data_IF_397381082218
#
_entry.id   IF_397381082218
#
_cell.length_a   1.000
_cell.length_b   1.000
_cell.length_c   1.000
_cell.angle_alpha   90.00
_cell.angle_beta   90.00
_cell.angle_gamma   90.00
#
_symmetry.space_group_name_H-M   'P 1'
#
loop_
_entity.id
_entity.type
_entity.pdbx_description
1 polymer ?
#
# COMPACT_ATOMS: atom_id res chain seq x y z
N UNK A 1 -27.33 84.01 -40.87
CA UNK A 1 -28.59 84.03 -40.74
C UNK A 1 -28.94 84.40 -39.70
N UNK A 2 -29.12 85.39 -38.81
CA UNK A 2 -30.40 86.14 -37.74
C UNK A 2 -30.93 85.16 -37.30
N UNK A 3 -31.07 85.44 -35.90
CA UNK A 3 -30.89 86.84 -35.06
C UNK A 3 -31.78 86.45 -33.27
N UNK A 4 -30.80 87.52 -32.67
CA UNK A 4 -31.71 87.96 -31.15
C UNK A 4 -32.94 86.94 -30.70
N UNK A 5 -32.99 86.95 -29.53
CA UNK A 5 -33.36 87.69 -28.28
C UNK A 5 -33.41 87.31 -27.12
N UNK A 6 -33.34 88.16 -26.12
CA UNK A 6 -33.56 88.49 -24.54
C UNK A 6 -34.80 88.89 -23.84
N UNK A 7 -35.75 88.37 -23.22
CA UNK A 7 -35.55 88.75 -21.94
C UNK A 7 -35.76 88.20 -20.32
N UNK A 8 -35.11 88.87 -19.43
CA UNK A 8 -35.48 88.45 -18.18
C UNK A 8 -37.00 89.46 -18.00
N UNK A 9 -37.65 89.88 -16.43
CA UNK A 9 -37.40 89.13 -15.69
C UNK A 9 -38.55 88.63 -14.54
N UNK A 10 -38.30 88.84 -13.50
CA UNK A 10 -39.54 89.20 -12.23
C UNK A 10 -38.96 88.37 -10.73
N UNK A 11 -38.45 89.58 -10.01
CA UNK A 11 -38.64 89.32 -8.66
C UNK A 11 -40.04 89.31 -8.03
N UNK A 12 -40.86 89.43 -6.32
CA UNK A 12 -39.47 89.95 -5.42
C UNK A 12 -39.98 89.58 -4.12
N UNK A 13 -39.48 89.80 -3.16
CA UNK A 13 -39.42 90.31 -1.71
C UNK A 13 -40.34 89.73 -0.89
N UNK A 14 -40.27 89.48 0.67
CA UNK A 14 -39.77 90.23 1.63
C UNK A 14 -40.06 89.52 2.55
N UNK A 15 -38.98 89.78 3.73
CA UNK A 15 -39.55 89.95 5.29
C UNK A 15 -39.26 89.31 6.38
N UNK A 16 -38.13 89.01 7.22
CA UNK A 16 -37.99 89.68 8.52
C UNK A 16 -38.71 89.07 9.56
N UNK A 17 -37.81 88.51 10.23
CA UNK A 17 -37.58 88.15 12.24
C UNK A 17 -37.17 87.11 12.69
N UNK A 18 -36.17 87.22 13.75
CA UNK A 18 -35.16 86.96 14.34
C UNK A 18 -35.41 86.11 15.43
N UNK A 19 -35.44 85.27 15.70
CA UNK A 19 -36.00 85.12 17.44
C UNK A 19 -34.48 84.08 17.93
N UNK A 20 -33.50 83.81 18.91
CA UNK A 20 -32.21 83.59 19.08
C UNK A 20 -32.35 82.07 19.54
N UNK A 21 -31.50 81.23 19.68
CA UNK A 21 -30.50 80.23 19.93
C UNK A 21 -31.21 79.29 20.78
N UNK A 22 -31.09 77.62 20.84
CA UNK A 22 -29.36 77.92 21.51
C UNK A 22 -28.47 76.40 20.68
N UNK A 23 -27.30 76.21 20.54
CA UNK A 23 -26.52 76.04 20.45
C UNK A 23 -26.78 74.35 19.68
N UNK A 24 -25.95 74.47 18.81
CA UNK A 24 -25.41 72.95 17.98
C UNK A 24 -24.20 73.01 17.47
N UNK A 25 -23.21 72.72 18.02
CA UNK A 25 -21.61 72.44 17.12
C UNK A 25 -21.67 71.78 16.06
N UNK A 26 -21.23 72.13 15.07
CA UNK A 26 -20.84 71.75 13.97
C UNK A 26 -19.40 71.94 13.92
N UNK A 27 -18.84 70.87 13.51
CA UNK A 27 -17.26 70.64 13.27
C UNK A 27 -16.98 70.49 11.97
N UNK A 28 -16.09 71.70 11.66
CA UNK A 28 -15.29 71.57 10.17
C UNK A 28 -14.91 70.42 10.22
N UNK A 29 -14.94 69.28 9.01
CA UNK A 29 -14.32 68.33 8.49
C UNK A 29 -13.29 68.99 7.03
N UNK A 30 -12.32 68.68 7.04
CA UNK A 30 -11.21 68.54 6.09
C UNK A 30 -11.67 68.08 4.89
N UNK A 31 -12.10 68.75 3.81
CA UNK A 31 -12.28 67.84 2.43
C UNK A 31 -10.90 67.40 1.75
N UNK A 32 -10.26 66.05 2.69
CA UNK A 32 -9.17 65.58 1.60
C UNK A 32 -9.59 64.80 0.62
N UNK A 33 -8.61 65.45 -0.16
CA UNK A 33 -9.08 64.93 -1.69
C UNK A 33 -8.34 63.05 -1.94
N UNK A 34 -9.39 62.27 -2.32
CA UNK A 34 -9.47 61.09 -3.34
C UNK A 34 -8.17 60.73 -3.32
N UNK A 35 -7.83 61.26 -3.60
CA UNK A 35 -6.30 60.87 -5.01
C UNK A 35 -5.23 60.41 -3.74
N UNK A 36 -5.08 61.67 -2.55
CA UNK A 36 -3.96 61.45 -1.79
C UNK A 36 -4.57 59.92 -1.04
N UNK A 37 -5.39 59.57 -0.90
CA UNK A 37 -5.91 57.75 0.10
C UNK A 37 -5.37 56.97 -1.30
N UNK A 38 -5.52 57.43 -2.62
CA UNK A 38 -5.54 56.51 -3.74
C UNK A 38 -3.69 56.55 -4.25
N UNK A 39 -3.09 57.27 -3.89
CA UNK A 39 -1.43 57.59 -4.25
C UNK A 39 -0.98 56.84 -2.79
N UNK A 40 -1.69 56.98 -1.58
CA UNK A 40 -0.70 56.00 -0.38
C UNK A 40 -1.17 54.25 -0.59
N UNK A 41 -2.55 54.30 -0.98
CA UNK A 41 -2.42 52.86 -0.87
C UNK A 41 -1.75 52.14 -2.21
N UNK A 42 -1.50 52.98 -3.35
CA UNK A 42 -0.57 52.50 -4.18
C UNK A 42 1.25 52.23 -3.77
N UNK A 43 1.10 52.95 -3.35
CA UNK A 43 2.64 53.16 -2.17
C UNK A 43 2.79 52.00 -1.02
N UNK A 44 1.59 51.17 -0.75
CA UNK A 44 1.64 50.44 0.06
C UNK A 44 2.03 49.05 -0.41
N UNK A 45 0.88 48.79 -1.88
CA UNK A 45 0.88 47.90 -2.81
C UNK A 45 2.25 47.68 -3.25
N UNK A 46 3.29 48.41 -3.51
CA UNK A 46 4.59 48.64 -4.16
C UNK A 46 5.61 48.55 -2.88
N UNK A 47 5.04 48.14 -1.66
CA UNK A 47 6.45 48.15 -0.56
C UNK A 47 5.65 46.68 -0.31
N UNK A 48 4.70 45.82 -0.73
CA UNK A 48 3.74 44.10 -0.12
C UNK A 48 4.91 43.42 -1.23
N UNK A 49 5.40 43.87 -2.68
CA UNK A 49 6.00 43.20 -3.52
C UNK A 49 7.58 43.40 -3.71
N UNK A 50 8.58 43.30 -2.38
CA UNK A 50 9.78 43.86 -2.52
C UNK A 50 10.24 42.80 -1.12
N UNK A 51 9.01 42.05 -0.41
CA UNK A 51 9.89 41.50 0.74
C UNK A 51 9.60 39.69 0.67
N UNK A 52 9.64 39.35 -0.56
CA UNK A 52 9.72 38.03 -0.46
C UNK A 52 10.53 37.59 -1.26
N UNK A 53 11.67 37.57 -0.82
CA UNK A 53 12.89 36.82 -2.14
C UNK A 53 13.87 36.50 -0.64
N UNK A 54 13.28 35.42 0.16
CA UNK A 54 14.36 34.28 1.10
C UNK A 54 13.14 33.73 1.57
N UNK A 55 12.11 32.68 0.38
CA UNK A 55 11.67 31.77 1.07
C UNK A 55 12.79 30.64 0.60
N UNK A 56 13.44 30.13 2.05
CA UNK A 56 14.37 29.24 1.77
C UNK A 56 13.24 28.11 1.28
N UNK A 57 14.25 26.92 0.64
CA UNK A 57 13.24 25.93 -0.02
C UNK A 57 13.03 24.74 0.43
N UNK A 58 11.64 24.40 1.04
CA UNK A 58 11.46 23.80 2.19
C UNK A 58 12.75 22.44 1.84
N UNK A 59 13.40 22.25 3.26
CA UNK A 59 13.75 21.18 3.48
C UNK A 59 13.28 19.94 3.23
N UNK A 60 13.04 19.24 1.66
CA UNK A 60 12.48 17.73 2.19
C UNK A 60 13.00 17.12 2.91
N UNK A 61 11.84 17.12 4.26
CA UNK A 61 12.43 16.30 5.75
C UNK A 61 11.84 15.06 4.77
N UNK A 62 13.37 13.88 4.12
CA UNK A 62 12.93 12.76 4.27
C UNK A 62 11.81 11.95 5.61
N UNK A 63 10.48 11.72 5.73
CA UNK A 63 10.11 11.02 6.28
C UNK A 63 10.53 9.72 6.39
N UNK A 64 11.36 9.05 7.33
CA UNK A 64 12.12 7.94 7.32
C UNK A 64 10.76 6.66 8.22
N UNK A 65 10.13 6.31 7.84
CA UNK A 65 9.17 5.38 8.31
C UNK A 65 10.13 4.28 9.01
N UNK A 66 9.81 4.40 10.52
CA UNK A 66 10.88 3.52 11.45
C UNK A 66 9.51 2.41 11.87
N UNK A 67 8.66 2.18 11.52
CA UNK A 67 8.48 1.01 11.59
C UNK A 67 8.88 -0.49 11.52
N UNK A 68 8.57 -0.88 12.60
CA UNK A 68 9.46 -2.35 12.20
C UNK A 68 8.11 -3.52 12.31
N UNK A 69 8.04 -4.61 12.14
CA UNK A 69 7.24 -5.80 11.69
C UNK A 69 8.16 -6.45 13.51
N UNK A 70 6.54 -6.65 14.26
CA UNK A 70 6.47 -6.84 15.44
C UNK A 70 5.07 -7.74 15.68
N UNK A 71 6.07 -9.24 16.26
CA UNK A 71 4.91 -10.72 16.26
C UNK A 71 4.21 -10.35 17.66
N UNK A 72 3.02 -10.03 17.62
CA UNK A 72 1.78 -10.22 18.82
C UNK A 72 0.90 -11.23 18.68
N UNK A 73 1.12 -12.57 19.20
CA UNK A 73 0.63 -13.94 19.03
C UNK A 73 0.99 -14.18 17.56
N UNK A 74 -0.43 -14.68 16.92
CA UNK A 74 -0.07 -15.42 15.81
C UNK A 74 -0.12 -14.16 14.36
N UNK A 75 -0.54 -13.23 14.77
CA UNK A 75 -0.18 -11.80 13.78
C UNK A 75 0.94 -11.16 13.87
N UNK A 76 1.88 -10.46 12.55
CA UNK A 76 2.76 -9.48 12.58
C UNK A 76 2.03 -8.08 12.78
N UNK A 77 2.67 -6.93 13.58
CA UNK A 77 2.08 -5.81 13.38
C UNK A 77 3.33 -5.23 13.67
N UNK A 78 2.73 -4.06 12.45
CA UNK A 78 3.86 -2.83 12.05
C UNK A 78 3.59 -2.04 12.93
N UNK A 79 4.27 -1.75 13.79
CA UNK A 79 4.33 -0.69 14.96
C UNK A 79 5.57 0.51 15.13
N UNK A 80 5.01 1.28 15.50
CA UNK A 80 6.58 2.32 15.70
C UNK A 80 7.30 2.09 16.76
N UNK A 81 8.75 2.36 16.76
CA UNK A 81 9.48 2.17 17.30
C UNK A 81 8.91 2.47 19.05
N UNK A 82 8.52 3.12 19.31
CA UNK A 82 7.57 3.79 21.15
C UNK A 82 6.56 2.55 21.41
N UNK A 83 5.87 2.03 20.56
CA UNK A 83 4.47 1.12 20.05
C UNK A 83 5.55 -0.44 20.54
N UNK A 84 6.40 -0.74 19.86
CA UNK A 84 7.18 -1.92 20.38
C UNK A 84 8.18 -1.86 21.81
N UNK A 85 8.39 -1.09 22.63
CA UNK A 85 9.10 -0.15 23.51
C UNK A 85 7.94 -0.82 24.75
N UNK A 86 6.37 -0.09 24.66
CA UNK A 86 5.45 -0.38 25.47
C UNK A 86 4.80 -1.88 25.51
N UNK A 87 5.44 -2.22 24.28
CA UNK A 87 4.86 -3.84 24.29
C UNK A 87 6.29 -4.73 25.19
N UNK A 88 7.06 -4.12 24.87
CA UNK A 88 8.21 -4.82 25.23
C UNK A 88 8.58 -4.71 27.37
N UNK A 89 8.07 -3.48 27.65
CA UNK A 89 7.79 -3.52 28.97
C UNK A 89 6.58 -3.87 29.44
N UNK A 90 5.23 -3.87 28.76
CA UNK A 90 4.29 -4.65 28.95
C UNK A 90 4.26 -6.54 29.37
N UNK A 91 5.31 -6.92 28.38
CA UNK A 91 5.94 -8.23 29.14
C UNK A 91 6.80 -8.15 30.01
N UNK A 92 7.59 -7.15 30.29
CA UNK A 92 8.92 -7.27 30.83
C UNK A 92 8.21 -6.98 32.82
N UNK A 93 6.97 -6.65 32.83
CA UNK A 93 6.40 -6.47 34.56
C UNK A 93 6.33 -8.16 35.24
N UNK A 94 6.97 -9.06 34.31
CA UNK A 94 7.05 -10.52 35.17
C UNK A 94 8.27 -10.61 35.35
N UNK A 95 9.35 -9.85 35.44
CA UNK A 95 10.87 -10.14 35.34
C UNK A 95 11.81 -8.51 36.07
N UNK A 96 12.26 -8.46 36.84
CA UNK A 96 13.38 -7.23 36.97
C UNK A 96 14.56 -7.61 36.89
N UNK A 97 14.85 -6.43 35.64
CA UNK A 97 16.59 -5.94 36.04
C UNK A 97 16.27 -4.96 34.84
N UNK A 98 17.04 -3.86 35.16
CA UNK A 98 17.91 -2.41 35.00
C UNK A 98 18.62 -2.49 33.83
N UNK A 99 17.99 -1.74 32.49
CA UNK A 99 18.62 -1.38 31.14
C UNK A 99 19.51 -0.48 31.19
N UNK A 100 20.99 -0.39 31.24
CA UNK A 100 21.67 0.46 31.20
C UNK A 100 21.45 0.97 29.51
N UNK A 101 21.31 2.75 29.27
CA UNK A 101 21.23 3.27 28.26
C UNK A 101 23.01 3.55 27.64
N UNK A 102 22.77 2.53 26.46
CA UNK A 102 24.16 2.87 25.10
C UNK A 102 24.01 3.71 24.21
N UNK A 103 24.37 5.43 24.40
CA UNK A 103 23.92 6.21 23.17
C UNK A 103 25.33 5.79 22.02
N UNK A 104 24.77 5.16 20.95
CA UNK A 104 25.93 5.31 19.84
C UNK A 104 25.45 6.42 18.47
N UNK A 105 26.40 6.99 18.44
CA UNK A 105 25.76 8.17 17.60
C UNK A 105 27.26 7.49 16.27
N UNK A 106 26.68 7.65 15.24
CA UNK A 106 27.05 7.10 14.15
C UNK A 106 27.13 8.38 12.86
N UNK A 107 28.11 8.75 12.42
CA UNK A 107 28.30 9.97 11.54
C UNK A 107 28.03 9.28 10.31
N UNK A 108 27.47 9.33 9.16
CA UNK A 108 27.21 9.16 7.45
C UNK A 108 28.37 10.34 7.09
N UNK A 109 28.83 10.12 6.40
CA UNK A 109 30.05 10.50 5.03
C UNK A 109 29.42 10.85 3.76
N UNK A 110 28.51 11.89 3.31
CA UNK A 110 28.51 11.70 2.12
C UNK A 110 29.55 11.60 1.11
N UNK A 111 29.78 11.25 0.47
CA UNK A 111 30.46 11.38 -0.72
C UNK A 111 29.98 11.67 -2.20
N UNK A 112 30.29 12.83 -2.69
CA UNK A 112 30.13 13.19 -4.37
C UNK A 112 30.31 12.52 -5.06
N UNK A 113 29.33 11.98 -6.73
CA UNK A 113 29.30 11.71 -7.23
C UNK A 113 29.64 12.39 -8.23
N UNK A 114 31.06 11.93 -9.27
CA UNK A 114 31.37 12.62 -10.63
C UNK A 114 30.57 11.70 -11.27
N UNK A 115 30.38 12.28 -12.34
CA UNK A 115 29.62 11.70 -13.61
C UNK A 115 30.62 10.85 -14.81
N UNK A 116 30.73 9.68 -15.15
CA UNK A 116 31.38 8.69 -15.75
C UNK A 116 30.49 8.74 -16.66
N UNK A 117 30.85 8.93 -18.53
CA UNK A 117 29.71 8.74 -19.12
C UNK A 117 30.18 7.51 -19.72
N UNK A 118 29.95 6.27 -19.88
CA UNK A 118 30.22 5.12 -20.56
C UNK A 118 29.12 3.92 -20.51
N UNK A 119 28.48 4.57 -21.61
CA UNK A 119 27.13 3.48 -22.05
C UNK A 119 27.45 2.14 -21.95
N UNK A 120 26.49 1.34 -20.97
CA UNK A 120 25.85 -0.21 -20.66
C UNK A 120 26.09 -0.55 -19.54
N UNK A 121 25.19 -0.08 -19.06
CA UNK A 121 24.70 -0.92 -17.17
C UNK A 121 24.69 -1.99 -17.67
N UNK A 122 25.51 -3.23 -16.21
CA UNK A 122 25.13 -4.18 -16.20
C UNK A 122 23.86 -4.44 -15.84
N UNK A 123 22.96 -5.29 -16.31
CA UNK A 123 21.69 -5.99 -16.15
C UNK A 123 21.95 -6.10 -14.48
N UNK A 124 21.65 -5.58 -14.11
CA UNK A 124 21.42 -5.57 -12.05
C UNK A 124 20.65 -7.26 -12.12
N UNK A 125 21.62 -8.22 -11.45
CA UNK A 125 21.08 -9.20 -11.50
C UNK A 125 20.27 -9.46 -10.44
N UNK A 126 18.77 -10.06 -10.84
CA UNK A 126 17.56 -10.29 -10.56
C UNK A 126 17.89 -10.48 -8.79
N UNK A 127 16.98 -10.07 -7.83
CA UNK A 127 16.84 -10.43 -6.36
C UNK A 127 16.88 -11.74 -6.36
N UNK A 128 17.29 -12.44 -5.16
CA UNK A 128 17.15 -13.51 -4.59
C UNK A 128 15.99 -13.13 -2.84
N UNK A 129 15.22 -14.33 -3.15
CA UNK A 129 14.25 -14.25 -1.78
C UNK A 129 15.67 -15.04 -0.56
N UNK A 130 15.23 -14.53 0.42
CA UNK A 130 15.92 -14.26 1.84
C UNK A 130 17.63 -14.50 1.50
N UNK A 131 18.52 -14.17 0.51
CA UNK A 131 19.79 -13.55 0.81
C UNK A 131 20.46 -12.27 1.91
N UNK A 132 19.29 -12.01 2.28
CA UNK A 132 19.92 -11.42 3.93
C UNK A 132 19.57 -11.87 4.87
N UNK A 133 18.60 -12.95 4.97
CA UNK A 133 17.82 -13.81 6.01
C UNK A 133 18.32 -15.40 6.17
N UNK A 134 19.62 -15.57 5.77
CA UNK A 134 19.60 -17.03 5.67
C UNK A 134 20.67 -16.74 7.26
N UNK A 135 21.02 -16.18 8.00
CA UNK A 135 21.98 -15.90 8.99
C UNK A 135 21.35 -16.17 10.40
N UNK A 136 19.84 -17.12 10.30
CA UNK A 136 18.92 -17.36 11.09
C UNK A 136 19.67 -18.65 12.36
N UNK A 137 19.38 -18.21 13.27
CA UNK A 137 19.72 -19.28 14.70
C UNK A 137 18.60 -20.30 14.28
N UNK A 138 19.04 -21.80 13.36
CA UNK A 138 18.14 -22.35 13.63
C UNK A 138 18.71 -23.55 14.29
N UNK A 139 17.63 -24.34 15.14
CA UNK A 139 17.78 -25.50 15.71
C UNK A 139 18.51 -26.41 15.28
N UNK A 140 19.60 -26.71 16.01
CA UNK A 140 20.85 -27.68 15.33
C UNK A 140 20.14 -28.75 15.53
N UNK A 141 20.48 -29.92 15.13
CA UNK A 141 19.86 -31.12 15.67
C UNK A 141 20.60 -32.24 16.68
N UNK A 142 20.14 -33.14 17.02
CA UNK A 142 20.45 -33.67 18.59
C UNK A 142 21.84 -34.24 18.84
N UNK A 143 22.47 -33.99 17.47
CA UNK A 143 23.86 -34.72 16.91
C UNK A 143 24.58 -33.74 16.86
N UNK A 144 24.13 -32.70 16.91
CA UNK A 144 25.21 -31.42 16.88
C UNK A 144 25.51 -31.61 14.96
N UNK A 145 25.08 -32.31 13.83
CA UNK A 145 24.94 -31.72 12.57
C UNK A 145 24.03 -30.91 12.16
N UNK A 146 24.08 -30.08 10.81
CA UNK A 146 23.76 -29.38 10.61
C UNK A 146 21.87 -29.11 10.22
N UNK A 147 21.43 -28.17 10.88
CA UNK A 147 19.70 -28.05 11.20
C UNK A 147 19.06 -28.75 9.89
N UNK A 148 18.31 -29.46 9.68
CA UNK A 148 17.44 -30.29 8.28
C UNK A 148 16.49 -28.73 8.27
N UNK A 149 16.05 -27.94 8.61
CA UNK A 149 15.12 -26.74 8.38
C UNK A 149 16.22 -26.18 7.18
N UNK A 150 17.58 -25.62 8.01
CA UNK A 150 18.51 -25.03 7.07
C UNK A 150 18.84 -25.41 6.19
N UNK A 151 18.93 -26.89 5.54
CA UNK A 151 19.19 -27.57 4.78
C UNK A 151 18.34 -28.05 3.35
N UNK A 152 16.74 -27.89 4.48
CA UNK A 152 15.23 -28.02 3.47
C UNK A 152 14.98 -26.22 3.18
N UNK A 153 15.84 -25.22 3.64
CA UNK A 153 15.25 -23.94 3.50
C UNK A 153 16.68 -23.82 1.91
N UNK A 154 17.73 -24.11 1.78
CA UNK A 154 18.51 -23.82 0.87
C UNK A 154 18.23 -24.56 -0.30
N UNK A 155 17.64 -26.25 -0.30
CA UNK A 155 17.18 -27.08 -0.96
C UNK A 155 16.95 -26.18 -1.79
N UNK A 156 15.16 -25.60 -1.29
CA UNK A 156 14.16 -25.15 -2.05
C UNK A 156 14.51 -23.59 -3.21
N UNK A 157 15.72 -23.17 -2.49
CA UNK A 157 16.31 -21.64 -2.37
C UNK A 157 16.99 -21.87 -3.89
N UNK A 158 17.51 -23.06 -4.13
CA UNK A 158 18.18 -23.73 -5.35
C UNK A 158 18.20 -24.24 -6.54
N UNK A 159 16.88 -25.08 -5.59
CA UNK A 159 15.68 -25.33 -7.04
C UNK A 159 15.31 -24.53 -8.29
N UNK A 160 15.13 -25.02 -9.22
CA UNK A 160 15.10 -24.38 -10.70
C UNK A 160 13.41 -24.35 -10.78
N UNK A 161 12.53 -25.36 -10.56
CA UNK A 161 11.20 -24.76 -10.41
C UNK A 161 11.07 -23.80 -9.21
N UNK A 162 11.56 -23.80 -8.25
CA UNK A 162 11.30 -22.95 -7.09
C UNK A 162 11.65 -21.19 -7.57
N UNK A 163 13.26 -21.15 -8.38
CA UNK A 163 13.50 -20.16 -9.08
C UNK A 163 12.53 -19.70 -10.55
N UNK A 164 11.73 -20.54 -11.03
CA UNK A 164 11.33 -20.13 -12.15
C UNK A 164 9.93 -19.46 -11.59
N UNK A 165 9.01 -19.82 -10.14
CA UNK A 165 8.46 -18.83 -9.91
C UNK A 165 8.52 -17.56 -8.99
N UNK A 166 9.69 -17.40 -8.82
CA UNK A 166 10.17 -16.09 -8.90
C UNK A 166 9.50 -15.14 -7.60
N UNK A 167 8.75 -15.52 -6.60
CA UNK A 167 7.59 -15.43 -6.11
C UNK A 167 8.01 -13.88 -5.08
N UNK A 168 7.28 -12.80 -5.37
CA UNK A 168 7.45 -11.46 -5.00
C UNK A 168 7.25 -11.53 -3.64
N UNK A 169 6.36 -12.36 -2.97
CA UNK A 169 6.09 -12.61 -1.52
C UNK A 169 7.09 -13.28 -0.39
N UNK A 170 7.80 -13.64 -1.38
CA UNK A 170 9.28 -14.37 -0.54
C UNK A 170 10.10 -13.23 -0.66
N UNK A 171 10.20 -12.21 -2.01
CA UNK A 171 11.45 -11.19 -1.64
C UNK A 171 10.91 -10.01 -0.88
N UNK A 172 9.69 -9.95 -0.58
CA UNK A 172 8.86 -8.93 0.48
C UNK A 172 9.37 -9.07 1.58
N UNK A 173 9.57 -10.71 2.25
CA UNK A 173 10.09 -11.36 3.41
C UNK A 173 11.41 -11.24 3.73
N UNK A 174 12.46 -10.91 3.08
CA UNK A 174 13.75 -11.50 3.59
C UNK A 174 14.78 -11.26 2.22
N UNK A 175 14.87 -10.33 1.34
CA UNK A 175 15.27 -10.14 0.55
C UNK A 175 16.24 -8.61 0.71
N UNK A 176 17.43 -9.00 1.16
CA UNK A 176 18.24 -7.18 0.96
C UNK A 176 18.31 -6.99 -0.65
N UNK A 177 18.88 -7.87 -1.65
CA UNK A 177 18.80 -7.58 -2.75
C UNK A 177 17.40 -7.42 -3.32
N UNK A 178 16.48 -7.04 -2.95
CA UNK A 178 14.85 -6.82 -3.58
C UNK A 178 14.96 -5.37 -3.07
N UNK A 179 15.23 -5.11 -1.55
CA UNK A 179 15.11 -3.63 -1.21
C UNK A 179 15.65 -2.84 -1.53
N UNK A 180 17.40 -3.90 -2.13
CA UNK A 180 17.89 -2.84 -2.99
C UNK A 180 17.64 -2.39 -4.80
N UNK A 181 16.70 -3.39 -5.04
CA UNK A 181 16.69 -2.88 -6.41
C UNK A 181 15.42 -1.83 -6.13
N UNK A 182 14.18 -2.06 -5.15
CA UNK A 182 13.53 -0.69 -4.79
C UNK A 182 14.19 0.62 -4.93
N UNK A 183 15.32 0.41 -4.82
CA UNK A 183 15.80 2.36 -4.87
C UNK A 183 15.96 2.72 -6.44
N UNK A 184 15.14 1.71 -7.68
CA UNK A 184 15.73 2.41 -8.57
C UNK A 184 14.28 1.83 -9.25
N UNK A 185 13.72 2.38 -9.97
CA UNK A 185 12.39 2.28 -11.16
C UNK A 185 13.03 1.16 -11.86
N UNK A 186 13.90 1.37 -12.32
CA UNK A 186 14.48 -0.07 -13.40
C UNK A 186 14.41 -1.10 -12.86
N UNK A 187 15.02 -1.45 -11.80
CA UNK A 187 15.86 -2.49 -10.95
C UNK A 187 14.37 -2.98 -10.19
N UNK A 188 13.12 -2.24 -9.60
CA UNK A 188 11.84 -2.29 -9.42
C UNK A 188 11.24 -3.15 -10.41
N UNK A 189 10.71 -2.12 -11.67
CA UNK A 189 10.24 -3.10 -12.62
C UNK A 189 11.49 -4.27 -13.21
N UNK A 190 11.90 -4.34 -13.35
CA UNK A 190 13.18 -5.60 -13.82
C UNK A 190 12.37 -7.13 -12.68
N UNK A 191 12.52 -6.71 -11.57
CA UNK A 191 11.93 -7.38 -10.96
C UNK A 191 10.15 -8.03 -10.79
N UNK A 192 9.50 -6.99 -10.96
CA UNK A 192 7.95 -7.25 -11.29
C UNK A 192 7.99 -7.77 -12.58
N UNK A 193 8.60 -7.78 -13.75
CA UNK A 193 8.59 -8.41 -14.73
C UNK A 193 9.01 -9.86 -15.20
N UNK A 194 10.09 -10.35 -13.97
CA UNK A 194 10.66 -11.76 -13.48
C UNK A 194 9.42 -12.40 -13.04
N UNK A 195 9.01 -11.11 -12.08
CA UNK A 195 7.56 -11.78 -10.93
C UNK A 195 6.33 -12.18 -11.90
N UNK A 196 5.91 -11.40 -12.89
CA UNK A 196 4.92 -11.56 -13.43
C UNK A 196 4.74 -12.62 -14.65
N UNK A 197 6.21 -13.19 -14.88
CA UNK A 197 6.08 -14.57 -16.21
C UNK A 197 5.58 -15.75 -16.02
N UNK A 198 6.05 -15.98 -14.81
CA UNK A 198 5.59 -17.67 -14.47
C UNK A 198 4.12 -17.74 -14.72
N UNK A 199 3.84 -19.12 -14.33
CA UNK A 199 2.15 -19.57 -14.39
C UNK A 199 1.92 -19.88 -13.26
N UNK A 200 0.90 -18.44 -12.93
CA UNK A 200 0.65 -18.44 -11.31
C UNK A 200 -0.32 -19.63 -10.69
N UNK A 201 -1.10 -20.43 -10.99
CA UNK A 201 -1.36 -21.50 -10.93
C UNK A 201 -0.68 -22.41 -10.21
N UNK A 202 0.20 -23.11 -11.57
CA UNK A 202 1.07 -24.12 -11.49
C UNK A 202 2.50 -23.29 -10.20
N UNK A 203 2.46 -22.20 -10.20
CA UNK A 203 3.66 -21.83 -8.88
C UNK A 203 2.86 -21.69 -7.77
N UNK A 204 1.64 -21.23 -7.43
CA UNK A 204 0.78 -21.22 -6.48
C UNK A 204 0.68 -22.98 -5.94
N UNK A 205 0.59 -23.64 -6.42
CA UNK A 205 0.49 -25.39 -6.18
C UNK A 205 1.58 -25.88 -5.50
N UNK A 206 2.82 -25.36 -6.20
CA UNK A 206 4.11 -26.30 -5.96
C UNK A 206 4.83 -25.40 -4.45
N UNK A 207 4.16 -24.22 -4.47
CA UNK A 207 4.72 -23.53 -2.99
C UNK A 207 3.81 -23.62 -2.30
N UNK A 208 2.37 -24.01 -2.57
CA UNK A 208 1.98 -24.30 -1.34
C UNK A 208 2.29 -25.90 -0.37
N UNK A 209 2.74 -26.57 -2.01
CA UNK A 209 3.24 -27.84 -1.23
C UNK A 209 4.43 -27.64 -0.64
N UNK A 210 5.29 -26.74 -1.18
CA UNK A 210 6.36 -26.44 -0.29
C UNK A 210 6.27 -25.81 0.95
N UNK A 211 5.09 -25.02 1.09
CA UNK A 211 5.00 -24.44 2.49
C UNK A 211 4.36 -25.69 3.69
N UNK A 212 3.45 -26.89 2.89
CA UNK A 212 3.52 -28.18 3.75
C UNK A 212 4.83 -29.08 4.41
N UNK A 213 5.46 -29.03 3.20
CA UNK A 213 6.82 -29.36 3.59
C UNK A 213 7.11 -28.66 4.49
N UNK A 214 7.72 -27.73 4.54
CA UNK A 214 8.30 -26.88 5.50
C UNK A 214 8.21 -27.12 6.92
N UNK A 215 6.65 -27.02 6.94
CA UNK A 215 6.08 -26.81 8.76
C UNK A 215 6.18 -28.47 9.09
N UNK A 216 6.78 -29.62 7.85
CA UNK A 216 6.41 -31.11 8.81
C UNK A 216 7.66 -31.27 9.52
N UNK A 217 7.62 -32.45 10.80
CA UNK A 217 8.75 -32.60 11.63
C UNK A 217 10.33 -33.45 10.81
N UNK A 218 9.76 -33.43 9.43
CA UNK A 218 11.10 -33.95 8.38
C UNK A 218 12.12 -32.84 8.36
N UNK A 219 11.64 -31.45 8.34
CA UNK A 219 12.33 -30.21 7.99
C UNK A 219 12.34 -29.36 8.56
N UNK A 220 11.43 -28.61 8.97
CA UNK A 220 11.80 -27.27 9.85
C UNK A 220 9.91 -26.89 11.13
N UNK A 221 9.52 -28.36 10.97
CA UNK A 221 8.42 -28.16 12.03
C UNK A 221 8.77 -27.90 13.21
N UNK A 222 10.08 -28.32 13.78
CA UNK A 222 10.28 -27.29 15.17
C UNK A 222 10.40 -25.89 15.32
N UNK A 223 11.42 -26.02 14.82
CA UNK A 223 11.66 -24.32 14.35
C UNK A 223 10.51 -23.31 13.60
N UNK A 224 9.72 -23.97 13.21
CA UNK A 224 8.20 -23.34 12.64
C UNK A 224 7.10 -23.24 14.50
N UNK A 225 7.27 -24.35 15.05
CA UNK A 225 6.47 -24.80 16.40
C UNK A 225 7.35 -23.48 17.33
N UNK A 226 8.57 -23.28 17.50
CA UNK A 226 9.53 -22.26 18.38
C UNK A 226 9.12 -20.69 17.28
N UNK A 227 8.14 -21.22 16.45
CA UNK A 227 8.24 -19.30 15.80
C UNK A 227 9.35 -18.57 15.58
N UNK A 228 10.30 -19.45 14.63
CA UNK A 228 11.33 -19.09 14.17
C UNK A 228 11.03 -18.03 13.11
N UNK A 229 11.48 -16.66 12.94
CA UNK A 229 11.22 -16.04 12.42
C UNK A 229 11.39 -16.18 10.64
N UNK A 230 12.61 -16.57 10.26
CA UNK A 230 12.68 -16.84 8.91
C UNK A 230 11.66 -18.27 8.18
N UNK A 231 11.39 -19.09 9.10
CA UNK A 231 10.77 -20.02 8.83
C UNK A 231 8.77 -19.91 8.83
N UNK A 232 8.53 -18.95 9.99
CA UNK A 232 7.14 -18.72 10.12
C UNK A 232 7.10 -17.32 8.70
N UNK A 233 7.96 -16.48 8.11
CA UNK A 233 7.80 -15.93 7.03
C UNK A 233 7.61 -16.60 5.71
N UNK A 234 8.96 -17.38 5.63
CA UNK A 234 8.84 -18.18 4.49
C UNK A 234 7.59 -18.85 4.25
N UNK A 235 7.00 -19.21 5.41
CA UNK A 235 5.73 -20.25 5.23
C UNK A 235 4.59 -19.13 5.09
N UNK A 236 4.54 -18.02 5.28
CA UNK A 236 3.11 -17.12 5.23
C UNK A 236 3.61 -16.79 3.87
N UNK A 237 4.62 -16.77 3.28
CA UNK A 237 5.30 -15.71 1.91
C UNK A 237 4.81 -16.70 0.88
N UNK A 238 4.83 -18.65 0.96
CA UNK A 238 4.48 -19.46 0.28
C UNK A 238 3.59 -19.64 0.24
N UNK A 239 2.53 -19.62 1.22
CA UNK A 239 0.76 -19.48 1.41
C UNK A 239 0.45 -18.34 0.51
N UNK A 240 0.70 -17.13 0.80
CA UNK A 240 0.36 -15.49 0.06
C UNK A 240 0.76 -15.36 -1.62
N UNK A 241 1.16 -16.53 -1.56
CA UNK A 241 2.00 -16.15 -3.59
C UNK A 241 0.95 -15.99 -3.93
N UNK A 242 -0.43 -16.50 -4.29
CA UNK A 242 -1.15 -16.26 -5.68
C UNK A 242 -1.46 -14.55 -5.33
N UNK A 243 -2.67 -14.30 -4.14
CA UNK A 243 -2.71 -12.75 -3.86
C UNK A 243 -1.23 -11.76 -3.86
N UNK A 244 -0.40 -11.91 -3.65
CA UNK A 244 0.74 -10.70 -4.32
C UNK A 244 1.44 -11.04 -5.54
N UNK A 245 1.12 -11.85 -5.78
CA UNK A 245 1.63 -11.86 -7.27
C UNK A 245 0.55 -11.16 -8.62
N UNK A 246 -0.54 -11.49 -8.07
CA UNK A 246 -1.75 -11.12 -8.45
C UNK A 246 -1.69 -9.60 -8.35
N UNK A 247 -1.30 -9.02 -7.33
CA UNK A 247 -1.61 -7.36 -6.63
C UNK A 247 -0.26 -7.05 -7.32
N UNK A 248 0.67 -7.87 -7.59
CA UNK A 248 2.02 -7.22 -8.35
C UNK A 248 2.38 -7.01 -9.38
N UNK A 249 1.51 -7.74 -10.00
CA UNK A 249 1.30 -7.45 -11.38
C UNK A 249 0.41 -6.76 -12.12
N UNK A 250 -0.60 -6.14 -10.96
CA UNK A 250 -0.96 -4.89 -11.04
C UNK A 250 -0.74 -4.18 -12.13
N UNK A 251 -1.18 -3.61 -13.42
CA UNK A 251 -0.56 -2.10 -13.72
C UNK A 251 -1.91 -0.51 -13.66
N UNK A 252 -1.16 0.10 -13.39
CA UNK A 252 -2.14 1.87 -13.40
C UNK A 252 -2.68 1.38 -14.81
N UNK A 253 -4.30 1.26 -15.17
CA UNK A 253 -4.18 1.59 -16.62
C UNK A 253 -4.20 2.95 -17.61
N UNK A 254 -3.69 3.59 -16.51
CA UNK A 254 -3.09 5.27 -17.40
C UNK A 254 -1.90 5.20 -17.79
N UNK A 255 -0.96 5.10 -16.84
CA UNK A 255 1.10 4.78 -16.93
C UNK A 255 1.44 3.44 -17.52
N UNK A 256 0.66 2.69 -17.32
CA UNK A 256 0.61 0.99 -17.56
C UNK A 256 2.19 0.45 -16.82
N UNK A 257 2.34 1.82 -15.86
CA UNK A 257 3.20 1.22 -14.85
C UNK A 257 2.75 0.44 -13.49
N UNK A 258 3.57 -0.43 -12.77
CA UNK A 258 3.30 -1.48 -11.74
C UNK A 258 2.86 -0.51 -11.06
N UNK A 259 1.59 -0.94 -10.33
CA UNK A 259 0.57 -0.59 -9.03
C UNK A 259 1.81 -0.46 -7.57
N UNK A 260 2.79 -1.39 -7.56
CA UNK A 260 3.84 -1.97 -6.65
C UNK A 260 4.79 -0.75 -7.07
N UNK A 261 5.15 -0.49 -7.82
CA UNK A 261 6.86 0.09 -8.12
C UNK A 261 6.12 1.47 -7.94
N UNK A 262 5.30 1.78 -8.46
CA UNK A 262 4.62 3.28 -7.87
C UNK A 262 4.38 3.74 -6.68
N UNK A 263 4.17 2.95 -5.72
CA UNK A 263 4.22 2.89 -4.24
C UNK A 263 5.09 2.68 -3.39
N UNK A 264 6.16 2.11 -4.22
CA UNK A 264 7.29 2.02 -3.23
C UNK A 264 7.87 3.08 -3.69
N UNK A 265 7.95 3.60 -5.17
CA UNK A 265 8.69 4.87 -5.54
C UNK A 265 8.21 6.24 -5.41
N UNK A 266 6.81 6.21 -4.81
CA UNK A 266 6.39 7.59 -4.17
C UNK A 266 7.02 8.15 -2.89
N UNK A 267 8.00 8.85 -3.34
CA UNK A 267 8.76 10.02 -1.95
C UNK A 267 7.87 10.85 -1.14
N UNK A 268 6.64 10.98 -1.64
CA UNK A 268 5.61 11.93 -1.16
C UNK A 268 4.48 11.20 -0.01
N UNK A 269 4.25 9.73 -0.18
CA UNK A 269 3.00 8.85 0.30
C UNK A 269 3.50 7.48 -0.04
N UNK A 270 4.91 6.77 0.84
CA UNK A 270 5.14 5.71 0.61
C UNK A 270 4.50 4.21 1.34
N UNK A 271 3.06 4.59 1.99
CA UNK A 271 2.21 4.47 2.79
C UNK A 271 1.45 3.07 2.30
N UNK A 272 0.99 3.44 0.84
CA UNK A 272 0.68 2.77 -0.11
C UNK A 272 1.34 1.34 0.31
N UNK A 273 2.97 1.16 0.40
CA UNK A 273 3.49 -0.13 0.35
C UNK A 273 3.16 -0.88 0.85
N UNK A 274 2.84 -0.24 2.44
CA UNK A 274 1.87 -1.50 3.09
C UNK A 274 0.85 -2.49 2.58
N UNK A 275 0.21 -1.77 2.18
CA UNK A 275 -1.18 -2.99 1.56
C UNK A 275 -0.25 -4.21 0.66
N UNK A 276 0.76 -4.21 0.13
CA UNK A 276 1.59 -5.26 0.04
C UNK A 276 1.77 -6.50 1.34
N UNK A 277 1.38 -5.96 2.15
CA UNK A 277 1.96 -6.86 3.19
C UNK A 277 1.00 -7.38 3.75
N UNK A 278 -0.34 -6.76 3.85
CA UNK A 278 -1.35 -7.70 4.13
C UNK A 278 -1.73 -9.00 3.97
N UNK A 279 -1.33 -9.68 3.14
CA UNK A 279 -1.27 -11.09 2.83
C UNK A 279 -0.14 -11.61 3.22
N UNK A 280 0.93 -11.09 3.80
CA UNK A 280 1.86 -11.58 4.47
C UNK A 280 1.70 -11.67 6.16
N UNK A 281 0.15 -11.73 6.36
CA UNK A 281 -0.60 -11.35 7.82
C UNK A 281 -0.01 -10.59 8.94
N UNK A 282 0.52 -9.13 7.74
CA UNK A 282 1.16 -8.02 8.62
C UNK A 282 -0.34 -6.87 8.59
N UNK A 283 -0.55 -6.27 9.22
CA UNK A 283 -1.78 -5.25 9.43
C UNK A 283 -1.02 -3.67 9.09
N UNK A 284 -2.58 -3.39 8.73
CA UNK A 284 -1.97 -1.87 8.37
C UNK A 284 -1.57 -1.06 9.77
N UNK A 285 -0.81 0.03 9.03
CA UNK A 285 -0.19 1.05 10.76
C UNK A 285 -1.77 1.93 10.57
N UNK A 286 -1.86 2.56 11.72
CA UNK A 286 -3.04 3.09 11.54
C UNK A 286 -2.71 5.00 10.98
N UNK A 287 -1.72 4.67 10.93
CA UNK A 287 -1.07 6.35 10.38
C UNK A 287 -0.59 5.86 8.16
N UNK A 288 -0.91 4.62 8.03
CA UNK A 288 -1.31 4.42 6.74
C UNK A 288 -2.34 5.54 5.49
N UNK A 289 -1.83 6.31 4.81
CA UNK A 289 -2.96 7.44 4.38
C UNK A 289 -3.08 6.55 2.38
N UNK A 290 -3.96 6.15 2.48
CA UNK A 290 -4.03 5.24 0.76
C UNK A 290 -4.14 6.67 0.14
N UNK A 291 -3.26 6.30 -0.98
CA UNK A 291 -4.07 7.04 -2.20
C UNK A 291 -5.83 6.65 -2.85
N UNK A 292 -6.22 7.29 -2.95
CA UNK A 292 -7.58 6.87 -3.71
C UNK A 292 -7.78 6.95 -4.91
N UNK A 293 -6.85 6.07 -5.73
CA UNK A 293 -7.22 5.64 -7.06
C UNK A 293 -6.98 4.09 -7.28
N UNK A 294 -7.10 4.20 -8.87
CA UNK A 294 -7.46 2.66 -9.49
C UNK A 294 -6.31 1.07 -8.36
N UNK A 295 -5.64 1.74 -8.50
CA UNK A 295 -3.89 0.69 -7.64
C UNK A 295 -4.36 0.27 -6.31
N UNK A 296 -4.97 0.95 -5.82
CA UNK A 296 -5.20 0.71 -4.32
C UNK A 296 -6.46 0.28 -4.20
N UNK A 297 -7.51 0.48 -5.30
CA UNK A 297 -8.90 -0.47 -5.36
C UNK A 297 -8.90 -1.72 -6.01
N UNK A 298 -7.96 -2.29 -6.92
CA UNK A 298 -7.88 -3.26 -7.24
C UNK A 298 -7.01 -4.04 -6.45
N UNK A 299 -5.70 -3.27 -5.73
CA UNK A 299 -5.14 -4.25 -5.16
C UNK A 299 -5.97 -4.78 -3.71
N UNK A 300 -6.95 -4.04 -3.10
CA UNK A 300 -7.98 -4.27 -2.11
C UNK A 300 -8.55 -5.13 -2.38
N UNK A 301 -9.33 -5.21 -4.07
CA UNK A 301 -9.80 -5.96 -4.83
C UNK A 301 -9.29 -7.57 -4.54
N UNK A 302 -7.96 -7.81 -5.26
CA UNK A 302 -7.64 -9.02 -5.38
C UNK A 302 -7.36 -9.60 -4.06
N UNK A 303 -6.97 -8.71 -3.15
CA UNK A 303 -7.37 -9.36 -1.34
C UNK A 303 -8.62 -9.46 -1.16
N UNK A 304 -9.59 -8.78 -1.26
CA UNK A 304 -11.08 -9.23 -1.07
C UNK A 304 -11.55 -10.47 -1.62
N UNK A 305 -11.05 -10.79 -2.79
CA UNK A 305 -11.09 -12.45 -3.53
C UNK A 305 -10.71 -13.21 -2.69
N UNK A 306 -9.23 -13.16 -2.29
CA UNK A 306 -8.38 -14.01 -1.70
C UNK A 306 -8.99 -14.47 -0.39
N UNK A 307 -9.47 -13.54 0.33
CA UNK A 307 -10.45 -13.94 1.34
C UNK A 307 -11.24 -15.01 1.08
N UNK A 308 -11.67 -14.82 0.16
CA UNK A 308 -12.83 -16.23 -0.46
C UNK A 308 -12.32 -17.57 0.29
N UNK A 309 -11.08 -18.05 0.09
CA UNK A 309 -10.01 -19.09 0.96
C UNK A 309 -9.84 -18.55 1.93
N UNK A 310 -10.61 -19.09 3.14
CA UNK A 310 -10.65 -18.69 4.86
C UNK A 310 -8.83 -19.39 5.72
N UNK A 311 -8.03 -20.05 4.72
CA UNK A 311 -6.80 -20.11 5.16
C UNK A 311 -5.74 -19.31 5.08
N UNK A 312 -6.31 -18.34 3.67
CA UNK A 312 -5.01 -17.32 3.80
C UNK A 312 -4.98 -16.25 4.92
N UNK A 313 -3.78 -15.95 4.75
CA UNK A 313 -3.61 -14.87 5.96
C UNK A 313 -3.94 -13.54 5.83
N UNK A 314 -4.41 -12.87 4.79
CA UNK A 314 -5.09 -11.98 4.45
C UNK A 314 -6.79 -11.60 5.27
N UNK A 315 -7.06 -12.68 5.38
CA UNK A 315 -8.29 -13.03 6.07
C UNK A 315 -8.38 -12.15 7.11
N UNK A 316 -7.54 -12.27 8.36
CA UNK A 316 -7.15 -11.89 9.49
C UNK A 316 -6.91 -10.11 9.90
N UNK A 317 -6.93 -9.42 7.98
CA UNK A 317 -6.04 -8.10 8.46
C UNK A 317 -7.51 -7.32 7.14
N UNK A 318 -7.50 -8.13 6.64
CA UNK A 318 -8.74 -7.46 5.48
C UNK A 318 -9.88 -6.37 5.44
N UNK A 319 -10.54 -6.96 6.94
CA UNK A 319 -11.69 -6.22 6.80
C UNK A 319 -11.04 -4.32 7.82
N UNK A 320 -10.23 -4.82 9.01
CA UNK A 320 -9.95 -3.48 9.40
C UNK A 320 -9.25 -2.65 8.43
N UNK A 321 -8.31 -3.43 7.63
CA UNK A 321 -7.87 -2.71 6.19
C UNK A 321 -8.65 -1.73 5.40
N UNK A 322 -9.71 -2.47 4.99
CA UNK A 322 -10.73 -2.21 3.74
C UNK A 322 -11.39 -0.82 4.61
N UNK A 323 -12.03 -0.85 6.29
CA UNK A 323 -12.35 -0.02 7.01
C UNK A 323 -11.57 1.63 6.85
N UNK A 324 -10.43 1.13 7.24
CA UNK A 324 -8.98 2.17 7.46
C UNK A 324 -9.24 2.86 5.62
N UNK A 325 -9.48 2.22 4.59
CA UNK A 325 -9.35 2.43 3.21
C UNK A 325 -10.44 3.62 2.94
N UNK A 326 -11.94 3.04 3.42
CA UNK A 326 -13.16 3.81 3.05
C UNK A 326 -13.31 5.24 4.20
N UNK A 327 -12.61 4.65 5.42
CA UNK A 327 -12.54 6.28 5.89
C UNK A 327 -11.72 7.36 5.31
N UNK A 328 -10.91 7.27 5.01
CA UNK A 328 -9.79 8.24 3.86
C UNK A 328 -10.59 8.40 2.58
N UNK A 329 -10.85 6.97 1.58
CA UNK A 329 -10.82 6.94 0.66
C UNK A 329 -12.33 7.30 0.08
N UNK A 330 -13.22 7.10 1.55
CA UNK A 330 -14.66 7.27 1.20
C UNK A 330 -15.42 6.10 1.80
N UNK A 331 -17.01 6.41 1.47
CA UNK A 331 -17.85 5.16 2.04
C UNK A 331 -17.63 4.29 0.67
N UNK A 332 -17.60 2.81 0.65
CA UNK A 332 -17.46 1.83 -0.37
C UNK A 332 -16.59 2.52 -1.47
N UNK A 333 -15.50 2.54 -1.37
CA UNK A 333 -14.36 3.22 -2.31
C UNK A 333 -13.82 1.31 -2.37
N UNK A 334 -13.81 0.36 -1.05
CA UNK A 334 -13.48 -0.81 -1.10
C UNK A 334 -14.56 -1.75 -0.21
N UNK A 335 -14.97 -2.76 -0.95
CA UNK A 335 -15.33 -3.70 0.04
C UNK A 335 -14.87 -3.94 1.46
N UNK A 336 -15.71 -3.81 2.63
CA UNK A 336 -15.12 -3.98 4.05
C UNK A 336 -15.82 -5.49 4.89
N UNK A 337 -15.78 -6.15 3.75
CA UNK A 337 -16.71 -7.77 4.10
C UNK A 337 -15.92 -8.98 3.46
N UNK A 338 -15.96 -9.79 4.25
CA UNK A 338 -15.03 -11.08 2.90
C UNK A 338 -15.93 -11.35 2.18
N UNK A 339 -14.97 -11.73 1.34
CA UNK A 339 -15.79 -12.25 -0.05
C UNK A 339 -16.51 -14.25 0.62
N UNK A 340 -17.68 -14.19 -0.46
CA UNK A 340 -18.32 -15.35 0.19
C UNK A 340 -17.12 -16.69 -0.46
N UNK A 341 -17.93 -17.69 0.93
CA UNK A 341 -16.29 -18.63 1.02
C UNK A 341 -16.79 -19.84 -0.18
N UNK A 342 -15.44 -20.24 -0.42
CA UNK A 342 -15.35 -21.53 -1.20
C UNK A 342 -15.82 -22.76 -0.47
N UNK A 343 -17.00 -22.91 -0.68
CA UNK A 343 -17.58 -24.05 -0.39
C UNK A 343 -17.01 -25.17 -0.80
N UNK A 344 -16.34 -25.97 -0.59
CA UNK A 344 -16.18 -27.07 -1.89
C UNK A 344 -17.10 -27.60 -1.79
N UNK A 345 -17.21 -28.32 -3.33
CA UNK A 345 -18.75 -28.95 -3.51
C UNK A 345 -18.34 -29.89 -2.67
N UNK A 346 -19.09 -30.34 -1.94
CA UNK A 346 -19.08 -32.02 -1.81
C UNK A 346 -19.36 -32.57 -2.57
N UNK A 347 -18.84 -33.73 -3.33
CA UNK A 347 -19.49 -34.21 -3.96
C UNK A 347 -19.92 -35.48 -2.49
N UNK A 348 -21.43 -35.35 -2.48
CA UNK A 348 -21.42 -36.25 -1.59
C UNK A 348 -22.45 -37.48 -2.54
N UNK A 349 -21.25 -38.24 -2.73
CA UNK A 349 -21.34 -39.78 -3.07
C UNK A 349 -22.63 -40.05 -1.56
N UNK A 350 -23.73 -40.16 -1.80
CA UNK A 350 -24.80 -40.10 -0.90
C UNK A 350 -25.07 -41.95 -1.50
N UNK A 351 -24.38 -42.71 -0.27
CA UNK A 351 -24.61 -44.20 -1.14
C UNK A 351 -26.23 -44.53 -0.97
N UNK A 352 -26.99 -44.90 -2.43
CA UNK A 352 -27.54 -45.58 -2.46
C UNK A 352 -29.17 -44.84 -2.63
N UNK A 353 -29.99 -44.04 -3.52
CA UNK A 353 -30.89 -44.26 -4.43
C UNK A 353 -30.60 -44.72 -5.10
N UNK A 354 -31.24 -45.57 -5.70
CA UNK A 354 -31.24 -46.17 -7.24
C UNK A 354 -32.25 -45.20 -7.74
N UNK A 355 -31.29 -44.40 -8.37
CA UNK A 355 -32.01 -43.51 -9.54
C UNK A 355 -32.96 -44.41 -10.36
N UNK A 356 -34.16 -43.70 -10.19
CA UNK A 356 -34.93 -44.23 -10.98
C UNK A 356 -34.74 -44.12 -12.33
N UNK A 357 -34.30 -44.67 -13.57
CA UNK A 357 -34.46 -44.53 -14.92
C UNK A 357 -35.15 -44.14 -15.65
N UNK A 358 -35.05 -43.09 -16.00
CA UNK A 358 -37.08 -42.56 -17.20
C UNK A 358 -36.24 -43.39 -18.18
N UNK A 359 -37.51 -44.72 -18.31
CA UNK A 359 -37.25 -45.96 -18.97
C UNK A 359 -38.14 -45.58 -20.48
N UNK A 360 -38.16 -44.25 -20.81
CA UNK A 360 -38.85 -43.72 -22.03
C UNK A 360 -37.90 -43.20 -23.09
N UNK A 361 -36.72 -43.42 -23.32
CA UNK A 361 -35.32 -42.77 -24.11
C UNK A 361 -34.79 -44.33 -24.60
N UNK A 362 -35.61 -45.26 -24.37
CA UNK A 362 -35.21 -46.64 -25.10
C UNK A 362 -35.53 -47.41 -26.29
N UNK A 363 -37.22 -46.55 -26.40
CA UNK A 363 -37.99 -46.86 -27.28
C UNK A 363 -38.07 -46.24 -28.94
N UNK A 364 -37.23 -45.19 -28.96
CA UNK A 364 -37.47 -44.55 -30.16
C UNK A 364 -36.28 -44.83 -31.17
N UNK A 365 -34.96 -45.33 -30.40
CA UNK A 365 -34.04 -46.44 -31.61
C UNK A 365 -34.39 -47.00 -32.73
N UNK A 366 -35.33 -48.06 -32.24
CA UNK A 366 -35.55 -49.53 -33.12
C UNK A 366 -36.47 -49.05 -34.65
N UNK A 367 -37.39 -47.58 -34.41
CA UNK A 367 -38.32 -46.98 -35.28
C UNK A 367 -37.58 -46.29 -36.42
N UNK A 368 -36.58 -45.71 -36.57
CA UNK A 368 -35.72 -45.03 -37.37
C UNK A 368 -34.91 -46.02 -37.98
N UNK A 369 -34.47 -47.45 -37.77
CA UNK A 369 -33.83 -48.37 -38.61
C UNK A 369 -34.49 -49.22 -39.13
N UNK A 370 -35.82 -48.96 -39.11
CA UNK A 370 -36.70 -50.10 -40.17
C UNK A 370 -37.13 -48.99 -41.34
N UNK A 371 -36.84 -47.81 -41.17
CA UNK A 371 -37.42 -46.94 -42.62
C UNK A 371 -35.92 -47.35 -43.36
N UNK A 372 -35.44 -47.47 -43.22
CA UNK A 372 -33.97 -47.48 -44.11
C UNK A 372 -33.81 -48.31 -44.86
N UNK A 373 -34.74 -49.77 -45.09
CA UNK A 373 -34.88 -50.80 -45.84
C UNK A 373 -36.03 -50.76 -46.62
N UNK A 374 -36.48 -49.92 -46.85
CA UNK A 374 -37.94 -49.84 -47.77
C UNK A 374 -37.61 -48.53 -48.99
N UNK A 375 -36.38 -48.14 -49.05
CA UNK A 375 -36.23 -46.98 -50.19
C UNK A 375 -34.92 -47.12 -50.47
#
# INVERSE_FOLDING_TARGET
MMASAIPLPLSPDRRVSAVLSPSRSVSRQPRTSWTAVLAILACLVCHALALTADAAEPLETLVIDTRVPYRIGQSWNMLSPEEVELHRLGKRATTSTTPQVFTTTFEIAVSTVTPDVTNTAPLSALPSPLDGALSANFTPNADNTPSTCAIFINSFLTDPTFKQCYPLSLLLQGSKSFFDAEKSLVGITQTLDATCRPNATFCNTYLSGLAQNLTSTQHCGNDYNLGNSVVIQAHLAMIAYAPLYSAGCLKDPQTSAYCFATAVRNTTNFTNTYFYFLPLNMSLPGSTLPTCGACTQQTMEVYHAATANRQQPVVNNYVAAAKQVNTICGPGFVNETLADQLVAASTSFAPGRPAASPAWLYMTVPLLAMLQWLL
#
